data_IF_763457143090
#
_entry.id   IF_763457143090
#
_cell.length_a   1.000
_cell.length_b   1.000
_cell.length_c   1.000
_cell.angle_alpha   90.00
_cell.angle_beta   90.00
_cell.angle_gamma   90.00
#
_symmetry.space_group_name_H-M   'P 1'
#
loop_
_entity.id
_entity.type
_entity.pdbx_description
1 polymer ?
#
# COMPACT_ATOMS: atom_id res chain seq x y z
N UNK A 1 -35.31 25.61 15.36
CA UNK A 1 -33.83 25.39 16.56
C UNK A 1 -34.14 24.34 17.31
N UNK A 2 -34.96 23.28 18.00
CA UNK A 2 -35.27 22.64 18.81
C UNK A 2 -34.65 21.30 17.90
N UNK A 3 -35.37 20.82 16.84
CA UNK A 3 -34.69 19.60 16.31
C UNK A 3 -32.87 19.46 16.13
N UNK A 4 -32.14 20.66 15.93
CA UNK A 4 -30.91 20.06 16.00
C UNK A 4 -30.26 19.86 17.73
N UNK A 5 -30.89 20.73 18.54
CA UNK A 5 -30.90 20.19 19.45
C UNK A 5 -30.98 19.06 20.39
N UNK A 6 -32.14 18.26 19.78
CA UNK A 6 -32.52 16.77 20.44
C UNK A 6 -31.15 16.01 19.82
N UNK A 7 -31.50 16.29 18.25
CA UNK A 7 -30.09 15.54 17.99
C UNK A 7 -28.92 15.65 17.73
N UNK A 8 -28.75 16.86 18.67
CA UNK A 8 -27.38 16.81 19.12
C UNK A 8 -26.92 16.25 20.60
N UNK A 9 -28.14 16.00 21.25
CA UNK A 9 -28.24 15.28 22.72
C UNK A 9 -28.23 13.87 22.51
N UNK A 10 -29.08 13.01 21.64
CA UNK A 10 -28.99 11.95 21.22
C UNK A 10 -27.58 11.53 20.15
N UNK A 11 -26.96 12.19 20.02
CA UNK A 11 -25.88 11.85 19.54
C UNK A 11 -24.32 11.54 20.27
N UNK A 12 -24.49 12.65 21.68
CA UNK A 12 -23.96 12.50 22.42
C UNK A 12 -24.00 11.04 23.59
N UNK A 13 -25.19 10.75 23.55
CA UNK A 13 -25.64 9.55 24.28
C UNK A 13 -25.75 8.71 23.70
N UNK A 14 -25.27 8.32 22.03
CA UNK A 14 -24.88 7.21 21.32
C UNK A 14 -23.82 7.12 21.53
N UNK A 15 -22.71 8.30 21.50
CA UNK A 15 -20.86 8.60 21.70
C UNK A 15 -20.55 7.84 23.04
N UNK A 16 -21.54 8.17 24.05
CA UNK A 16 -21.32 7.55 25.29
C UNK A 16 -21.37 5.94 25.46
N UNK A 17 -22.89 6.00 24.96
CA UNK A 17 -22.88 4.22 24.61
C UNK A 17 -21.85 3.04 24.03
N UNK A 18 -21.20 4.03 22.88
CA UNK A 18 -20.15 3.59 21.68
C UNK A 18 -18.75 3.76 22.75
N UNK A 19 -18.33 4.42 23.67
CA UNK A 19 -17.19 4.42 24.47
C UNK A 19 -17.43 3.00 25.34
N UNK A 20 -18.62 3.06 25.87
CA UNK A 20 -18.98 1.85 26.84
C UNK A 20 -18.63 0.33 26.16
N UNK A 21 -18.83 0.16 24.72
CA UNK A 21 -18.99 -1.02 24.57
C UNK A 21 -17.47 -1.18 23.68
N UNK A 22 -16.57 -0.24 22.92
CA UNK A 22 -15.22 -0.45 22.77
C UNK A 22 -14.26 -0.19 23.77
N UNK A 23 -14.59 -0.25 25.29
CA UNK A 23 -13.82 -0.47 26.54
C UNK A 23 -13.85 -2.02 27.02
N UNK A 24 -15.17 -2.22 26.62
CA UNK A 24 -15.12 -4.22 26.94
C UNK A 24 -14.54 -4.64 25.54
N UNK A 25 -15.41 -4.59 24.19
CA UNK A 25 -14.87 -5.15 22.99
C UNK A 25 -13.77 -5.11 22.71
N UNK A 26 -12.68 -4.20 22.56
CA UNK A 26 -11.42 -3.85 22.43
C UNK A 26 -9.98 -3.90 23.67
N UNK A 27 -10.88 -5.03 24.74
CA UNK A 27 -10.48 -5.22 25.75
C UNK A 27 -8.84 -5.50 25.34
N UNK A 28 -7.55 -5.16 25.73
CA UNK A 28 -6.27 -6.51 25.39
C UNK A 28 -6.26 -7.34 26.08
N UNK A 29 -6.06 -8.80 25.48
CA UNK A 29 -5.90 -9.65 25.94
C UNK A 29 -4.52 -10.27 26.54
N UNK A 30 -4.37 -10.65 27.44
CA UNK A 30 -2.79 -10.97 28.28
C UNK A 30 -2.64 -12.26 26.78
N UNK A 31 -1.23 -11.99 26.91
CA UNK A 31 -0.52 -13.15 26.08
C UNK A 31 -0.09 -14.39 26.58
N UNK A 32 -0.25 -15.37 26.32
CA UNK A 32 -0.87 -16.74 27.31
C UNK A 32 0.38 -17.26 25.76
N UNK A 33 1.86 -17.89 26.17
CA UNK A 33 2.74 -18.34 25.11
C UNK A 33 2.22 -20.09 24.81
N UNK A 34 2.11 -20.89 23.29
CA UNK A 34 1.48 -21.59 22.65
C UNK A 34 0.19 -21.20 23.17
N UNK A 35 -0.26 -20.53 23.31
CA UNK A 35 -2.37 -20.53 23.12
C UNK A 35 -2.50 -19.15 22.46
N UNK A 36 -1.60 -18.14 22.74
CA UNK A 36 -2.05 -16.84 22.18
C UNK A 36 -1.57 -16.75 20.52
N UNK A 37 -2.32 -16.30 19.33
CA UNK A 37 -2.02 -16.69 18.32
C UNK A 37 -0.92 -15.27 18.25
N UNK A 38 -0.08 -15.40 17.17
CA UNK A 38 1.28 -14.01 16.93
C UNK A 38 0.81 -13.67 15.83
N UNK A 39 -0.27 -13.02 15.24
CA UNK A 39 -0.18 -13.33 14.13
C UNK A 39 0.61 -12.28 12.49
N UNK A 40 0.79 -12.34 11.84
CA UNK A 40 1.34 -11.21 10.94
C UNK A 40 1.84 -10.12 10.83
N UNK A 41 -0.05 -9.66 10.58
CA UNK A 41 0.02 -8.27 10.53
C UNK A 41 -1.35 -8.62 11.29
N UNK A 42 -1.99 -7.43 11.46
CA UNK A 42 -3.43 -6.49 11.99
C UNK A 42 -3.79 -5.29 12.25
N UNK A 43 -5.15 -5.51 12.75
CA UNK A 43 -5.80 -3.87 12.56
C UNK A 43 -5.03 -3.46 14.25
N UNK A 44 -5.21 -2.34 14.32
CA UNK A 44 -5.27 -1.92 15.90
C UNK A 44 -6.09 -0.48 16.21
N UNK A 45 -7.51 -0.93 16.78
CA UNK A 45 -8.30 0.26 16.82
C UNK A 45 -8.34 1.09 18.11
N UNK A 46 -9.04 1.75 18.34
CA UNK A 46 -10.09 2.18 19.38
C UNK A 46 -11.05 2.83 19.38
N UNK A 47 -11.30 3.46 20.27
CA UNK A 47 -12.91 3.94 20.60
C UNK A 47 -12.78 5.06 18.90
N UNK A 48 -11.87 5.43 18.77
CA UNK A 48 -12.39 7.09 17.81
C UNK A 48 -12.55 6.71 16.41
N UNK A 49 -12.62 5.13 15.96
CA UNK A 49 -12.85 4.79 15.02
C UNK A 49 -13.79 4.16 15.11
N UNK A 50 -14.56 4.09 15.97
CA UNK A 50 -15.64 3.20 15.92
C UNK A 50 -16.80 4.95 16.59
N UNK A 51 -16.27 5.53 17.09
CA UNK A 51 -17.02 6.99 17.17
C UNK A 51 -17.17 7.67 16.26
N UNK A 52 -15.94 7.21 14.99
CA UNK A 52 -16.34 8.32 14.11
C UNK A 52 -16.92 7.81 12.99
N UNK A 53 -16.69 6.61 12.63
CA UNK A 53 -17.83 5.54 12.23
C UNK A 53 -19.22 5.83 12.46
N UNK A 54 -19.51 5.56 13.67
CA UNK A 54 -21.01 5.90 13.72
C UNK A 54 -21.46 7.04 13.79
N UNK A 55 -20.53 8.37 13.66
CA UNK A 55 -20.75 9.83 13.34
C UNK A 55 -20.94 9.91 12.08
N UNK A 56 -20.11 9.00 11.37
CA UNK A 56 -20.41 9.27 9.85
C UNK A 56 -21.63 8.43 9.08
N UNK A 57 -22.21 7.23 10.09
CA UNK A 57 -23.63 6.84 9.70
C UNK A 57 -24.84 7.39 9.97
N UNK A 58 -24.39 7.95 11.49
CA UNK A 58 -25.77 9.16 11.58
C UNK A 58 -25.74 10.01 10.54
N UNK A 59 -24.53 10.65 9.84
CA UNK A 59 -24.72 12.18 8.75
C UNK A 59 -25.40 11.47 7.71
N UNK A 60 -25.85 10.21 7.34
CA UNK A 60 -26.51 9.38 6.33
C UNK A 60 -25.66 10.40 5.14
N UNK A 61 -24.94 10.90 4.72
CA UNK A 61 -24.41 11.12 3.29
C UNK A 61 -24.38 10.09 2.75
N UNK A 62 -23.21 8.85 3.23
CA UNK A 62 -22.98 7.85 2.55
C UNK A 62 -21.62 7.99 1.86
N UNK A 63 -21.45 8.53 0.68
CA UNK A 63 -20.92 9.18 -0.50
C UNK A 63 -19.82 9.56 0.52
N UNK A 64 -18.57 9.97 -0.58
CA UNK A 64 -17.10 10.55 0.44
C UNK A 64 -17.57 12.10 0.51
N UNK A 65 -17.93 13.09 2.17
CA UNK A 65 -18.07 13.73 2.57
C UNK A 65 -17.45 14.28 3.50
N UNK A 66 -17.55 14.57 4.94
CA UNK A 66 -17.01 15.78 5.66
C UNK A 66 -15.69 15.00 5.83
N UNK A 67 -15.84 13.37 6.41
CA UNK A 67 -14.63 12.47 6.97
C UNK A 67 -13.18 12.54 5.78
N UNK A 68 -14.23 12.04 4.32
CA UNK A 68 -13.34 12.13 2.82
C UNK A 68 -12.49 13.13 2.72
N UNK A 69 -12.74 14.76 2.96
CA UNK A 69 -11.98 15.76 2.93
C UNK A 69 -11.54 16.12 4.22
N UNK A 70 -11.34 15.54 5.47
CA UNK A 70 -10.45 15.52 6.22
C UNK A 70 -9.01 14.74 6.44
N UNK A 71 -9.53 13.29 5.84
CA UNK A 71 -9.34 11.89 5.65
C UNK A 71 -7.66 12.73 4.44
N UNK A 72 -8.38 13.13 3.09
CA UNK A 72 -7.49 13.60 2.41
C UNK A 72 -6.22 14.74 2.43
N UNK A 73 -6.91 15.16 3.49
CA UNK A 73 -5.88 16.68 3.87
C UNK A 73 -5.28 16.21 4.78
N UNK A 74 -5.70 15.53 5.72
CA UNK A 74 -4.83 14.83 7.09
C UNK A 74 -3.41 13.80 6.50
N UNK A 75 -3.95 12.88 5.39
CA UNK A 75 -2.85 12.16 5.12
C UNK A 75 -1.86 13.02 4.36
N UNK A 76 -2.41 14.03 3.21
CA UNK A 76 -1.45 15.03 2.18
C UNK A 76 -0.80 15.34 2.91
N UNK A 77 -1.13 16.52 4.61
CA UNK A 77 0.40 16.94 5.40
C UNK A 77 0.71 15.64 6.05
N UNK A 78 0.47 15.01 6.49
CA UNK A 78 0.98 14.08 6.82
C UNK A 78 2.24 13.59 5.80
N UNK A 79 1.99 13.43 4.87
CA UNK A 79 3.45 12.67 3.66
C UNK A 79 3.95 14.19 3.41
N UNK A 80 3.54 15.20 3.40
CA UNK A 80 4.13 16.63 2.16
C UNK A 80 3.52 16.32 1.05
N UNK A 81 2.85 16.14 0.64
CA UNK A 81 1.75 16.35 -0.85
C UNK A 81 0.82 17.14 -1.24
N UNK A 82 0.98 17.77 -2.37
CA UNK A 82 -0.48 19.06 -2.45
C UNK A 82 -1.64 17.80 -3.09
N UNK A 83 -1.39 17.14 -3.28
CA UNK A 83 -3.02 16.29 -3.94
C UNK A 83 -2.74 14.85 -3.13
N UNK A 84 -4.28 14.54 -2.79
CA UNK A 84 -4.68 12.93 -2.42
C UNK A 84 -5.76 12.82 -2.62
N UNK A 85 -5.72 11.51 -2.92
CA UNK A 85 -7.68 11.39 -3.76
C UNK A 85 -7.76 9.89 -2.81
N UNK A 86 -8.64 9.61 -2.50
CA UNK A 86 -9.00 8.23 -2.05
C UNK A 86 -10.09 7.52 -2.64
N UNK A 87 -9.36 5.89 -2.53
CA UNK A 87 -9.62 4.94 -3.46
C UNK A 87 -10.37 4.01 -2.55
N UNK A 88 -11.31 2.88 -3.07
CA UNK A 88 -11.47 1.64 -2.34
C UNK A 88 -10.72 0.18 -2.41
N UNK A 89 -9.21 0.75 -2.64
CA UNK A 89 -8.48 -0.11 -2.22
C UNK A 89 -7.13 0.19 -2.45
N UNK A 90 -5.76 -0.10 -2.39
CA UNK A 90 -4.26 -0.06 -2.53
C UNK A 90 -4.24 -0.45 -4.11
N UNK A 91 -5.34 -1.77 -4.10
CA UNK A 91 -5.21 -2.05 -5.66
C UNK A 91 -5.59 -1.54 -6.59
N UNK A 92 -6.93 -1.07 -6.42
CA UNK A 92 -7.61 0.38 -7.16
C UNK A 92 -6.49 1.49 -7.23
N UNK A 93 -5.75 1.76 -6.21
CA UNK A 93 -5.20 3.04 -6.06
C UNK A 93 -3.81 2.69 -7.30
N UNK A 94 -3.11 1.79 -6.84
CA UNK A 94 -2.47 1.19 -8.40
C UNK A 94 -3.19 1.23 -9.70
N UNK A 95 -4.25 0.43 -9.56
CA UNK A 95 -4.64 0.49 -11.40
C UNK A 95 -5.02 2.71 -11.54
N UNK A 96 -5.59 3.41 -10.79
CA UNK A 96 -5.99 4.52 -10.70
C UNK A 96 -4.44 5.56 -11.65
N UNK A 97 -3.57 5.03 -10.46
CA UNK A 97 -2.07 5.86 -10.84
C UNK A 97 -1.59 5.11 -12.04
N UNK A 98 -1.53 3.92 -12.64
CA UNK A 98 -1.24 3.48 -14.14
C UNK A 98 -2.42 4.22 -14.86
N UNK A 99 -3.48 3.85 -15.01
CA UNK A 99 -4.42 4.37 -16.08
C UNK A 99 -4.15 6.22 -16.14
N UNK A 100 -3.64 6.63 -15.33
CA UNK A 100 -3.62 8.22 -14.67
C UNK A 100 -2.08 8.50 -16.26
N UNK A 101 -1.02 7.50 -15.98
CA UNK A 101 -0.66 7.89 -17.50
C UNK A 101 -0.22 7.30 -18.61
N UNK A 102 -1.76 6.49 -18.59
CA UNK A 102 -2.00 6.27 -20.04
C UNK A 102 -3.10 7.60 -20.83
N UNK A 103 -3.20 8.71 -20.16
CA UNK A 103 -4.25 9.95 -20.50
C UNK A 103 -3.66 10.30 -22.02
N UNK A 104 -4.20 10.75 -22.78
CA UNK A 104 -4.11 11.24 -24.08
C UNK A 104 -3.93 12.63 -23.39
N UNK A 105 -4.02 13.08 -22.30
CA UNK A 105 -3.88 14.35 -22.73
C UNK A 105 -2.04 14.57 -21.63
N UNK A 106 -1.33 13.44 -21.36
CA UNK A 106 -0.08 13.66 -21.63
C UNK A 106 0.66 13.86 -22.75
N UNK A 107 0.13 13.70 -23.47
CA UNK A 107 1.09 13.45 -25.22
C UNK A 107 1.62 12.43 -25.17
N UNK A 108 3.01 13.06 -26.06
CA UNK A 108 3.72 11.92 -26.01
C UNK A 108 5.15 10.99 -25.28
N UNK A 109 4.29 11.28 -23.91
CA UNK A 109 4.87 10.93 -22.59
C UNK A 109 3.88 9.92 -22.21
N UNK A 110 2.36 9.74 -22.93
CA UNK A 110 1.58 8.94 -22.30
C UNK A 110 1.43 7.72 -22.42
N UNK A 111 1.46 6.59 -21.48
CA UNK A 111 1.42 5.11 -21.89
C UNK A 111 0.33 4.64 -22.62
N UNK A 112 1.10 3.96 -23.71
CA UNK A 112 0.14 3.26 -24.97
C UNK A 112 0.20 1.59 -24.40
N UNK A 113 -0.49 0.91 -25.48
CA UNK A 113 -0.57 -0.17 -25.58
C UNK A 113 0.60 -0.58 -26.59
N UNK A 114 1.62 -1.88 -25.42
CA UNK A 114 2.74 -2.45 -26.50
C UNK A 114 4.11 -1.90 -25.39
N UNK A 115 3.77 -0.29 -24.77
CA UNK A 115 4.51 0.04 -24.36
C UNK A 115 5.38 -0.95 -22.86
N UNK A 116 6.57 -0.35 -22.71
CA UNK A 116 7.15 -0.99 -21.40
C UNK A 116 7.13 -0.45 -20.39
N UNK A 117 6.93 -1.26 -19.25
CA UNK A 117 7.20 -0.77 -18.04
C UNK A 117 8.00 -1.84 -16.72
N UNK A 118 8.81 -1.41 -16.44
CA UNK A 118 10.03 -1.92 -15.67
C UNK A 118 9.77 -2.18 -14.31
N UNK A 119 9.58 -3.57 -13.70
CA UNK A 119 9.36 -3.90 -12.07
C UNK A 119 10.57 -5.03 -11.73
N UNK A 120 9.67 -5.44 -10.78
CA UNK A 120 9.93 -6.71 -10.73
C UNK A 120 9.38 -8.04 -9.97
N UNK A 121 9.06 -9.06 -10.44
CA UNK A 121 8.82 -10.44 -10.40
C UNK A 121 8.14 -10.86 -8.85
N UNK A 122 9.27 -10.98 -8.03
CA UNK A 122 9.04 -10.84 -6.62
C UNK A 122 7.99 -9.54 -6.08
N UNK A 123 7.00 -9.23 -5.89
CA UNK A 123 5.87 -8.59 -5.06
C UNK A 123 4.46 -9.14 -5.09
N UNK A 124 3.92 -8.15 -5.11
CA UNK A 124 2.25 -8.31 -4.93
C UNK A 124 1.79 -8.32 -5.98
N UNK A 125 0.60 -9.08 -6.73
CA UNK A 125 -0.16 -8.83 -7.99
C UNK A 125 -0.38 -7.59 -8.43
N UNK A 126 -1.58 -6.75 -7.70
CA UNK A 126 -1.63 -5.54 -8.11
C UNK A 126 -0.82 -4.38 -8.12
N UNK A 127 0.69 -4.57 -7.99
CA UNK A 127 1.42 -3.26 -8.26
C UNK A 127 1.90 -3.93 -9.94
N UNK A 128 1.56 -4.72 -10.43
CA UNK A 128 1.86 -5.28 -11.94
C UNK A 128 1.07 -5.72 -12.47
N UNK A 129 -0.45 -5.70 -12.23
CA UNK A 129 -2.05 -5.96 -13.23
C UNK A 129 -2.39 -5.13 -13.75
N UNK A 130 -2.25 -3.66 -13.52
CA UNK A 130 -2.23 -2.47 -14.16
C UNK A 130 -2.06 -2.24 -15.39
N UNK A 131 -0.66 -2.74 -15.26
CA UNK A 131 0.27 -2.93 -16.86
C UNK A 131 -0.39 -3.64 -17.90
N UNK A 132 -0.35 -4.93 -17.42
CA UNK A 132 -1.51 -6.20 -18.26
C UNK A 132 -2.88 -5.87 -18.86
N UNK A 133 -3.32 -5.33 -17.54
CA UNK A 133 -4.67 -5.06 -17.87
C UNK A 133 -5.10 -4.00 -18.90
N UNK A 134 -4.08 -3.02 -18.74
CA UNK A 134 -4.26 -2.01 -20.54
C UNK A 134 -3.56 -2.32 -21.70
N UNK A 135 -2.82 -3.81 -20.90
CA UNK A 135 -2.15 -4.20 -22.40
C UNK A 135 -0.88 -3.52 -22.80
N UNK A 136 0.36 -2.85 -21.84
CA UNK A 136 1.31 -2.62 -21.72
C UNK A 136 2.67 -3.68 -21.36
N UNK A 137 3.26 -3.73 -21.21
CA UNK A 137 4.43 -5.21 -21.16
C UNK A 137 5.06 -4.82 -20.16
N UNK A 138 5.01 -5.75 -18.70
CA UNK A 138 5.67 -5.66 -17.92
C UNK A 138 7.36 -6.00 -18.69
N UNK A 139 8.36 -5.66 -17.75
CA UNK A 139 9.56 -6.24 -17.41
C UNK A 139 10.58 -6.01 -16.23
N UNK A 140 10.62 -7.69 -16.30
CA UNK A 140 10.95 -7.86 -14.94
C UNK A 140 12.58 -7.64 -14.76
N UNK A 141 12.98 -6.83 -13.80
CA UNK A 141 14.41 -7.53 -13.30
C UNK A 141 14.57 -8.06 -11.79
N UNK A 142 15.63 -8.43 -11.47
CA UNK A 142 15.52 -9.41 -10.33
C UNK A 142 15.92 -8.45 -8.93
N UNK A 143 15.43 -8.58 -8.05
CA UNK A 143 15.59 -8.39 -6.55
C UNK A 143 17.47 -8.83 -5.90
N UNK A 144 17.22 -7.63 -5.06
CA UNK A 144 18.22 -8.11 -4.15
C UNK A 144 17.89 -8.72 -2.66
N UNK A 145 18.65 -9.61 -2.26
CA UNK A 145 18.13 -10.82 -1.74
C UNK A 145 17.79 -10.35 0.05
N UNK A 146 18.87 -9.07 0.42
CA UNK A 146 19.20 -8.78 1.51
C UNK A 146 17.74 -7.46 1.86
N UNK A 147 17.91 -6.52 0.70
CA UNK A 147 16.88 -5.71 1.02
C UNK A 147 15.35 -5.96 0.33
N UNK A 148 15.17 -7.15 -0.14
CA UNK A 148 13.68 -7.55 -0.79
C UNK A 148 13.13 -7.02 -2.12
N UNK A 149 14.05 -5.44 -2.75
CA UNK A 149 13.47 -4.52 -3.34
C UNK A 149 14.41 -5.04 -4.71
N UNK A 150 14.29 -4.23 -5.86
CA UNK A 150 14.79 -4.34 -6.86
C UNK A 150 16.07 -4.21 -6.66
N UNK A 151 16.79 -4.95 -7.65
CA UNK A 151 18.63 -4.90 -7.84
C UNK A 151 18.52 -3.44 -9.33
N UNK A 152 18.72 -2.42 -8.44
CA UNK A 152 19.01 -0.79 -9.51
C UNK A 152 19.65 -1.16 -10.34
N UNK A 153 20.91 -2.07 -10.03
CA UNK A 153 22.07 -2.13 -11.27
C UNK A 153 21.49 -3.04 -12.75
N UNK A 154 20.24 -3.46 -12.27
CA UNK A 154 19.81 -4.30 -13.54
C UNK A 154 18.88 -3.47 -14.71
N UNK A 155 18.86 -2.52 -14.32
CA UNK A 155 17.58 -1.97 -14.74
C UNK A 155 17.66 -1.14 -16.07
N UNK A 156 19.01 -0.71 -15.79
CA UNK A 156 19.50 -0.22 -17.51
C UNK A 156 19.94 -0.75 -18.53
N UNK A 157 20.14 -2.07 -18.65
CA UNK A 157 19.98 -2.86 -19.05
C UNK A 157 18.58 -3.69 -19.65
N UNK A 158 17.44 -3.35 -19.01
CA UNK A 158 16.33 -3.58 -19.22
C UNK A 158 15.39 -2.50 -20.44
N UNK A 159 16.11 -1.25 -20.13
CA UNK A 159 15.13 -0.16 -20.84
C UNK A 159 15.35 -0.40 -22.50
N UNK A 160 14.23 -0.27 -23.31
CA UNK A 160 14.24 0.06 -24.54
C UNK A 160 13.88 1.46 -25.43
N UNK A 161 13.47 1.39 -26.08
CA UNK A 161 13.11 2.91 -27.09
C UNK A 161 11.29 2.72 -26.54
N UNK A 162 11.22 1.25 -26.15
CA UNK A 162 9.40 1.47 -25.25
C UNK A 162 9.34 1.15 -23.83
N UNK A 163 10.45 1.81 -23.21
CA UNK A 163 10.08 1.74 -21.58
C UNK A 163 9.39 2.97 -21.78
N UNK A 164 8.57 3.37 -20.90
CA UNK A 164 7.53 4.53 -20.37
C UNK A 164 7.78 4.52 -19.28
N UNK A 165 8.11 3.82 -18.58
CA UNK A 165 7.88 4.14 -16.78
C UNK A 165 8.65 2.78 -16.03
N UNK A 166 8.70 3.29 -14.60
CA UNK A 166 9.03 2.52 -13.61
C UNK A 166 7.74 2.35 -12.58
N UNK A 167 7.29 0.93 -11.78
CA UNK A 167 6.82 0.67 -10.81
C UNK A 167 6.80 -0.61 -10.28
N UNK A 168 7.15 0.24 -8.92
CA UNK A 168 7.84 -0.24 -7.46
C UNK A 168 7.29 -0.34 -6.56
N UNK A 169 7.13 -1.26 -5.83
CA UNK A 169 6.38 -1.17 -4.51
C UNK A 169 7.89 -1.29 -3.69
N UNK A 170 7.22 -0.06 -2.61
CA UNK A 170 8.85 -0.45 -1.29
C UNK A 170 8.30 -1.70 -0.37
N UNK A 171 8.95 -2.85 -1.01
CA UNK A 171 8.63 -4.00 0.02
C UNK A 171 8.70 -4.15 1.12
N UNK A 172 7.70 -4.57 1.46
CA UNK A 172 7.40 -4.65 3.22
C UNK A 172 7.98 -3.14 3.76
N UNK A 173 7.27 -2.23 3.77
CA UNK A 173 7.85 -0.85 3.90
C UNK A 173 9.60 -0.43 4.12
N UNK A 174 10.45 -1.21 3.27
CA UNK A 174 11.90 -1.03 3.15
C UNK A 174 11.82 -0.10 1.84
N UNK A 175 12.28 1.08 1.56
CA UNK A 175 12.61 1.89 0.51
C UNK A 175 13.52 0.65 -0.29
N UNK A 176 12.99 0.82 -1.89
CA UNK A 176 13.75 0.93 -2.77
C UNK A 176 15.26 1.94 -3.09
N UNK A 177 16.13 1.33 -3.69
CA UNK A 177 17.36 2.70 -3.97
C UNK A 177 16.71 3.55 -5.03
N UNK A 178 16.16 4.75 -3.89
CA UNK A 178 15.22 5.86 -4.73
C UNK A 178 16.77 6.93 -4.97
N UNK A 179 17.79 6.93 -4.83
CA UNK A 179 18.67 7.86 -5.40
C UNK A 179 19.22 7.25 -7.02
N UNK A 180 19.03 5.76 -6.94
CA UNK A 180 19.84 5.72 -8.47
C UNK A 180 18.51 5.43 -9.23
N UNK A 181 17.20 4.68 -8.69
CA UNK A 181 15.95 4.94 -9.60
C UNK A 181 15.47 6.60 -10.16
N UNK A 182 15.55 7.37 -9.14
CA UNK A 182 15.68 8.91 -10.13
C UNK A 182 16.29 9.22 -10.98
N UNK A 183 17.37 8.79 -10.64
CA UNK A 183 18.65 9.11 -11.33
C UNK A 183 18.55 8.29 -12.93
N UNK A 184 18.06 6.96 -12.87
CA UNK A 184 17.73 6.46 -14.27
C UNK A 184 16.28 7.34 -15.07
N UNK A 185 15.54 7.48 -13.91
CA UNK A 185 14.19 7.95 -14.77
C UNK A 185 14.59 9.25 -15.55
N UNK A 186 15.07 9.89 -14.43
CA UNK A 186 15.12 11.59 -15.00
C UNK A 186 16.11 11.22 -16.23
N UNK A 187 17.45 10.54 -17.07
CA UNK A 187 17.86 10.58 -17.62
C UNK A 187 17.24 9.74 -18.75
N UNK A 188 16.27 8.93 -18.89
CA UNK A 188 15.39 8.53 -19.67
C UNK A 188 14.36 8.77 -19.84
N UNK A 189 13.49 9.72 -19.06
CA UNK A 189 12.62 10.53 -19.00
C UNK A 189 11.23 9.24 -19.21
N UNK A 190 11.61 8.52 -17.96
CA UNK A 190 10.52 8.01 -17.67
C UNK A 190 9.69 7.99 -16.32
N UNK A 191 8.33 7.41 -16.41
CA UNK A 191 7.61 8.27 -15.35
C UNK A 191 7.72 6.90 -14.25
N UNK A 192 7.81 7.32 -12.97
CA UNK A 192 7.93 6.73 -12.07
C UNK A 192 6.55 7.30 -10.88
N UNK A 193 6.26 5.03 -10.85
CA UNK A 193 5.10 5.09 -9.65
C UNK A 193 5.97 4.53 -8.96
N UNK A 194 5.62 5.39 -7.72
CA UNK A 194 5.79 4.63 -6.12
C UNK A 194 4.82 4.21 -5.52
N UNK A 195 4.37 2.31 -5.30
CA UNK A 195 3.50 1.76 -4.31
C UNK A 195 4.17 1.85 -3.23
N UNK A 196 3.51 2.68 -2.53
CA UNK A 196 3.76 2.56 -0.94
C UNK A 196 2.70 1.94 -0.15
N UNK A 197 1.89 1.18 -0.54
CA UNK A 197 1.02 0.73 0.11
C UNK A 197 1.15 -0.02 1.22
N UNK A 198 2.57 -0.64 1.29
CA UNK A 198 3.26 -1.46 2.53
C UNK A 198 4.16 -0.82 3.21
N UNK A 199 4.52 1.18 2.85
CA UNK A 199 5.54 2.14 3.43
C UNK A 199 5.25 3.12 3.59
N UNK A 200 4.12 3.09 4.25
CA UNK A 200 3.32 4.43 5.21
C UNK A 200 4.20 4.86 6.10
N UNK A 201 5.18 5.96 5.97
CA UNK A 201 5.64 6.61 7.30
C UNK A 201 7.64 6.04 6.86
N UNK A 202 7.77 5.29 5.95
CA UNK A 202 9.37 5.24 5.26
C UNK A 202 9.59 6.35 5.28
N UNK A 203 11.09 6.91 5.19
CA UNK A 203 11.33 7.84 5.02
C UNK A 203 13.42 7.48 4.09
N UNK A 204 13.29 7.63 2.49
CA UNK A 204 14.86 7.77 2.18
C UNK A 204 15.22 9.48 2.76
N UNK A 205 16.68 9.05 2.55
CA UNK A 205 17.53 10.56 3.20
C UNK A 205 16.71 12.09 3.61
N UNK A 206 15.45 10.81 4.82
CA UNK A 206 14.61 12.13 5.66
C UNK A 206 13.56 12.52 5.13
N UNK A 207 13.60 12.54 3.46
CA UNK A 207 12.40 12.35 2.96
C UNK A 207 11.86 11.53 2.69
N UNK A 208 9.67 11.88 2.85
CA UNK A 208 8.76 10.91 3.12
C UNK A 208 8.86 9.78 1.51
N UNK A 209 8.73 8.60 1.66
CA UNK A 209 8.61 7.63 -0.12
C UNK A 209 7.15 8.22 -0.37
N UNK A 210 7.04 7.67 -1.53
CA UNK A 210 5.77 8.50 -2.53
C UNK A 210 5.76 9.90 -2.92
N UNK A 211 6.78 10.56 -2.43
CA UNK A 211 7.17 12.04 -3.14
C UNK A 211 8.77 12.25 -3.56
N UNK A 212 8.93 10.97 -3.92
CA UNK A 212 10.05 10.84 -5.17
C UNK A 212 9.32 11.09 -6.31
N UNK A 213 8.72 9.58 -7.06
CA UNK A 213 8.18 9.56 -8.32
C UNK A 213 7.08 10.97 -8.71
N UNK A 214 6.55 10.51 -9.80
CA UNK A 214 5.29 11.21 -10.29
C UNK A 214 3.98 11.15 -9.52
N UNK A 215 3.73 9.62 -8.93
CA UNK A 215 2.29 9.37 -9.01
C UNK A 215 2.67 8.14 -7.45
N UNK A 216 1.62 8.11 -6.46
CA UNK A 216 2.00 7.24 -5.43
C UNK A 216 0.99 6.72 -4.80
N UNK A 217 0.86 5.51 -3.97
CA UNK A 217 -0.67 4.65 -4.15
C UNK A 217 0.17 4.23 -2.53
N UNK A 218 -1.05 4.02 -1.76
CA UNK A 218 -1.39 3.49 -0.50
C UNK A 218 -2.72 2.57 -0.27
N UNK A 219 -2.17 1.97 0.24
CA UNK A 219 -3.49 0.69 0.76
C UNK A 219 -3.80 1.22 2.68
N UNK A 220 -5.37 0.97 2.70
CA UNK A 220 -5.48 1.16 4.07
C UNK A 220 -6.61 -0.47 4.59
N UNK A 221 -6.09 -2.27 3.56
CA UNK A 221 -6.96 -3.13 4.47
C UNK A 221 -6.25 -3.29 5.75
N UNK A 222 -6.42 -4.15 6.28
CA UNK A 222 -6.34 -4.02 7.98
C UNK A 222 -4.90 -4.86 7.84
N UNK A 223 -4.56 -5.21 7.25
CA UNK A 223 -2.77 -5.54 7.54
C UNK A 223 -2.03 -4.35 7.74
N UNK A 224 -2.01 -3.55 7.06
CA UNK A 224 -1.68 -2.31 6.97
C UNK A 224 -1.49 -1.34 8.03
N UNK A 225 -0.45 -0.18 7.65
CA UNK A 225 -0.21 0.35 8.78
C UNK A 225 -0.89 1.25 9.75
N UNK A 226 -2.21 1.77 8.29
CA UNK A 226 -3.96 2.40 8.72
C UNK A 226 -4.72 1.38 8.36
N UNK A 227 -5.57 1.66 8.83
CA UNK A 227 -6.79 1.27 7.94
C UNK A 227 -7.88 1.88 7.96
N UNK A 228 -8.88 1.05 7.07
CA UNK A 228 -10.85 1.60 6.89
C UNK A 228 -11.29 0.58 6.77
N UNK A 229 -11.35 -0.27 7.21
CA UNK A 229 -11.51 -1.56 6.15
C UNK A 229 -11.10 -2.07 4.99
N UNK A 230 -11.41 -1.83 3.99
CA UNK A 230 -11.32 -1.25 2.76
C UNK A 230 -11.05 -0.50 2.54
N UNK A 231 -9.87 0.32 1.56
CA UNK A 231 -9.35 1.12 1.32
C UNK A 231 -8.08 1.86 0.52
N UNK A 232 -7.74 3.09 -0.21
CA UNK A 232 -6.30 3.26 -0.57
C UNK A 232 -6.34 4.44 -1.17
N UNK A 233 -5.52 5.28 -1.42
CA UNK A 233 -5.23 6.46 -1.37
C UNK A 233 -4.23 6.72 -3.18
N UNK A 234 -4.76 7.46 -3.66
CA UNK A 234 -3.63 7.87 -4.88
C UNK A 234 -2.99 9.28 -4.77
N UNK A 235 -1.74 9.83 -4.61
CA UNK A 235 -0.88 11.02 -4.22
C UNK A 235 -0.34 11.55 -5.08
N UNK A 236 -0.27 12.59 -5.11
CA UNK A 236 1.09 13.32 -6.54
C UNK A 236 1.47 14.75 -6.17
N UNK A 237 2.65 15.16 -6.13
CA UNK A 237 2.44 16.78 -6.31
C UNK A 237 2.05 17.63 -7.89
N UNK A 238 1.60 16.78 -8.61
CA UNK A 238 1.11 17.37 -10.43
C UNK A 238 -0.52 17.35 -10.29
N UNK A 239 -0.62 18.53 -10.16
CA UNK A 239 -2.30 18.98 -10.18
C UNK A 239 -2.87 18.37 -11.76
N UNK A 240 -1.99 18.21 -12.69
CA UNK A 240 -2.69 17.60 -14.38
C UNK A 240 -3.15 16.29 -14.04
N UNK A 241 -1.52 15.60 -13.33
CA UNK A 241 -2.05 13.98 -12.87
C UNK A 241 -3.70 13.81 -11.55
N UNK A 242 -3.74 14.74 -11.19
CA UNK A 242 -4.77 14.46 -9.73
C UNK A 242 -5.76 14.65 -10.51
N UNK A 243 -5.94 15.41 -11.39
CA UNK A 243 -7.28 15.62 -11.79
C UNK A 243 -7.20 14.57 -13.23
N UNK A 244 -6.58 14.13 -14.05
CA UNK A 244 -7.00 12.73 -14.53
C UNK A 244 -7.22 11.51 -13.79
N UNK A 245 -6.22 11.34 -12.23
CA UNK A 245 -6.72 10.43 -11.51
C UNK A 245 -8.37 10.50 -10.84
N UNK A 246 -8.73 11.43 -10.49
CA UNK A 246 -9.93 11.74 -10.21
C UNK A 246 -11.04 11.31 -11.24
N UNK A 247 -10.57 11.60 -12.58
CA UNK A 247 -11.60 11.72 -13.89
C UNK A 247 -11.57 10.03 -13.94
N UNK A 248 -10.26 9.42 -13.95
CA UNK A 248 -9.92 7.49 -14.06
C UNK A 248 -11.08 7.23 -12.73
N UNK A 249 -11.09 7.50 -11.69
CA UNK A 249 -11.92 7.12 -10.22
C UNK A 249 -13.85 7.47 -10.59
N UNK A 250 -13.60 8.60 -11.43
CA UNK A 250 -15.53 8.72 -11.45
C UNK A 250 -15.81 9.02 -12.47
N UNK A 251 -15.89 7.90 -12.97
CA UNK A 251 -16.59 7.29 -14.19
C UNK A 251 -16.05 7.87 -15.89
N UNK A 252 -14.70 8.20 -15.45
CA UNK A 252 -14.24 8.78 -16.81
C UNK A 252 -14.39 10.06 -17.27
N UNK A 253 -15.79 11.01 -16.33
CA UNK A 253 -16.57 12.08 -16.43
C UNK A 253 -15.35 13.37 -16.18
N UNK A 254 -15.52 14.29 -17.06
CA UNK A 254 -14.57 15.61 -17.38
C UNK A 254 -14.71 16.49 -16.12
N UNK A 255 -16.21 16.49 -15.72
CA UNK A 255 -15.79 17.58 -14.97
C UNK A 255 -15.87 16.80 -13.06
N UNK A 256 -14.87 17.43 -12.24
CA UNK A 256 -14.02 17.59 -11.08
C UNK A 256 -15.23 17.77 -9.84
N UNK A 257 -16.63 18.00 -9.96
CA UNK A 257 -17.64 18.44 -9.25
C UNK A 257 -17.34 17.44 -7.88
N UNK A 258 -17.62 17.85 -6.84
CA UNK A 258 -18.07 16.97 -5.09
C UNK A 258 -19.25 16.42 -5.50
N UNK A 259 -19.15 14.98 -4.92
CA UNK A 259 -20.28 14.77 -4.55
C UNK A 259 -21.17 15.80 -4.01
N UNK A 260 -22.51 15.68 -4.85
CA UNK A 260 -23.48 16.66 -4.25
C UNK A 260 -23.41 18.24 -4.52
N UNK A 261 -22.82 18.41 -5.18
CA UNK A 261 -22.38 19.41 -5.97
C UNK A 261 -22.17 19.61 -7.37
N UNK A 262 -22.51 20.50 -8.13
CA UNK A 262 -23.03 20.96 -9.90
C UNK A 262 -22.08 22.23 -9.79
N UNK A 263 -21.64 22.21 -11.13
CA UNK A 263 -21.33 23.40 -11.66
C UNK A 263 -20.02 24.41 -11.81
N UNK A 264 -18.97 23.42 -10.63
CA UNK A 264 -17.88 23.59 -10.14
C UNK A 264 -16.91 24.50 -11.16
N UNK A 265 -16.83 24.23 -12.33
CA UNK A 265 -16.54 24.96 -13.26
C UNK A 265 -16.77 26.03 -13.63
N UNK A 266 -18.12 26.68 -13.34
CA UNK A 266 -19.22 27.62 -13.96
C UNK A 266 -19.61 28.01 -15.50
N UNK A 267 -19.19 26.18 -15.92
CA UNK A 267 -19.42 26.44 -17.50
C UNK A 267 -20.20 24.79 -17.57
N UNK A 268 -20.77 23.72 -16.80
CA UNK A 268 -21.93 23.33 -17.08
C UNK A 268 -22.53 22.96 -18.52
N UNK A 269 -23.12 24.20 -18.90
CA UNK A 269 -24.29 23.96 -20.16
C UNK A 269 -23.38 24.88 -20.85
N UNK A 270 -22.35 25.22 -21.29
CA UNK A 270 -21.50 26.32 -21.75
C UNK A 270 -20.44 26.25 -22.84
N UNK A 271 -20.29 24.71 -23.17
CA UNK A 271 -18.99 23.75 -23.58
C UNK A 271 -19.96 23.08 -25.10
N UNK A 272 -19.63 22.66 -26.04
CA UNK A 272 -19.64 21.58 -26.97
C UNK A 272 -18.01 20.35 -26.75
N UNK A 273 -18.48 19.58 -26.23
CA UNK A 273 -17.51 18.17 -26.39
C UNK A 273 -17.31 17.30 -27.65
N UNK A 274 -16.66 17.19 -28.19
CA UNK A 274 -16.30 16.05 -29.71
C UNK A 274 -18.19 16.35 -30.34
N UNK A 275 -18.13 15.35 -30.69
CA UNK A 275 -19.95 15.46 -31.30
C UNK A 275 -21.03 15.31 -30.52
N UNK A 276 -20.87 15.44 -29.44
CA UNK A 276 -22.07 15.80 -28.36
C UNK A 276 -22.84 17.12 -29.08
N UNK A 277 -23.87 17.30 -28.28
CA UNK A 277 -24.64 18.81 -28.77
C UNK A 277 -24.09 19.69 -27.94
N UNK A 278 -24.06 21.14 -28.07
CA UNK A 278 -23.88 21.97 -27.61
C UNK A 278 -24.42 22.24 -26.11
N UNK A 279 -24.12 22.41 -24.92
CA UNK A 279 -24.90 22.54 -23.68
C UNK A 279 -25.16 21.13 -23.36
N UNK A 280 -24.41 20.43 -23.56
CA UNK A 280 -24.41 18.73 -23.06
C UNK A 280 -23.85 18.84 -21.78
N UNK A 281 -24.67 18.33 -20.99
CA UNK A 281 -24.22 18.37 -19.05
C UNK A 281 -23.02 18.53 -19.41
N UNK A 282 -22.20 19.00 -18.37
CA UNK A 282 -20.49 18.70 -18.52
C UNK A 282 -20.42 17.27 -17.09
N UNK A 283 -21.51 17.10 -16.60
CA UNK A 283 -21.61 16.28 -15.35
C UNK A 283 -21.79 14.50 -16.36
N UNK A 284 -21.95 14.65 -17.61
CA UNK A 284 -22.09 13.34 -18.39
C UNK A 284 -21.50 13.63 -19.60
N UNK A 285 -20.40 14.22 -19.57
CA UNK A 285 -19.26 14.45 -20.72
C UNK A 285 -17.91 13.73 -19.70
N UNK A 286 -17.84 12.22 -20.62
CA UNK A 286 -16.91 11.16 -20.12
C UNK A 286 -15.53 11.68 -21.07
N UNK A 287 -14.54 11.81 -20.34
CA UNK A 287 -13.05 12.14 -21.17
C UNK A 287 -11.98 10.97 -21.60
N UNK A 288 -12.19 10.42 -20.38
CA UNK A 288 -11.47 9.07 -19.83
C UNK A 288 -12.75 7.69 -19.87
N UNK A 289 -11.36 6.85 -20.17
CA UNK A 289 -12.41 4.93 -19.93
C UNK A 289 -12.04 4.97 -18.30
N UNK A 290 -13.06 5.36 -18.04
CA UNK A 290 -12.86 5.18 -15.88
C UNK A 290 -13.68 4.66 -15.52
N UNK A 291 -13.73 4.48 -13.89
CA UNK A 291 -13.98 3.41 -13.33
C UNK A 291 -15.15 3.63 -11.89
N UNK A 292 -15.73 3.31 -11.08
CA UNK A 292 -16.15 3.96 -10.18
C UNK A 292 -15.18 2.97 -8.78
N UNK A 293 -14.39 3.88 -7.87
CA UNK A 293 -13.07 3.30 -7.05
C UNK A 293 -13.67 4.22 -5.98
N UNK A 294 -14.64 5.07 -5.68
CA UNK A 294 -14.49 5.80 -4.52
C UNK A 294 -15.52 4.84 -3.21
N UNK A 295 -14.70 5.59 -2.18
CA UNK A 295 -15.17 5.08 -0.92
C UNK A 295 -16.34 5.70 -0.45
N UNK A 296 -16.85 5.24 0.65
CA UNK A 296 -17.83 5.92 1.55
C UNK A 296 -17.17 6.66 2.94
N UNK A 297 -18.30 7.80 3.20
CA UNK A 297 -17.59 8.65 4.48
C UNK A 297 -17.40 7.87 5.61
N UNK A 298 -18.14 6.44 5.68
CA UNK A 298 -18.02 5.46 6.97
C UNK A 298 -16.53 5.06 7.10
N UNK A 299 -16.02 4.62 5.32
CA UNK A 299 -14.25 4.15 5.48
C UNK A 299 -13.66 5.30 5.68
N UNK A 300 -13.78 6.17 5.32
CA UNK A 300 -12.57 8.04 5.57
C UNK A 300 -13.05 7.99 7.15
N UNK A 301 -14.02 8.21 7.54
CA UNK A 301 -13.87 8.46 9.35
C UNK A 301 -13.28 7.02 10.10
N UNK A 302 -12.67 6.04 9.73
CA UNK A 302 -11.94 5.37 10.46
C UNK A 302 -10.66 5.30 10.35
N UNK A 303 -10.19 6.16 9.03
CA UNK A 303 -9.47 6.33 8.75
C UNK A 303 -8.73 7.30 8.94
N UNK A 304 -9.56 8.73 9.46
CA UNK A 304 -9.24 9.90 10.08
C UNK A 304 -8.74 9.57 11.67
N UNK A 305 -9.32 9.04 12.20
CA UNK A 305 -9.06 8.26 13.76
C UNK A 305 -7.62 7.59 13.60
N UNK A 306 -7.50 6.53 12.45
CA UNK A 306 -5.86 5.92 12.48
C UNK A 306 -5.17 6.58 11.94
N UNK A 307 -5.44 7.67 11.51
CA UNK A 307 -4.06 9.10 10.89
C UNK A 307 -3.09 9.55 11.83
N UNK A 308 -4.49 9.84 13.26
CA UNK A 308 -4.14 10.56 14.71
C UNK A 308 -2.64 9.52 15.47
N UNK A 309 -2.83 8.13 15.41
CA UNK A 309 -2.16 7.32 15.54
C UNK A 309 -1.05 6.93 14.56
N UNK A 310 -1.04 7.11 13.65
CA UNK A 310 -0.37 7.05 12.26
C UNK A 310 1.48 6.88 12.85
N UNK A 311 1.78 7.94 13.57
CA UNK A 311 3.41 8.46 14.05
C UNK A 311 3.85 7.21 15.16
N UNK A 312 2.76 7.07 16.14
CA UNK A 312 3.15 5.72 17.29
C UNK A 312 3.16 4.53 16.74
N UNK A 313 2.45 4.13 15.70
CA UNK A 313 2.75 2.89 15.01
C UNK A 313 3.70 2.14 13.71
N UNK A 314 4.06 3.67 13.44
CA UNK A 314 5.39 3.89 13.19
C UNK A 314 6.57 3.45 13.76
N UNK A 315 6.44 4.47 14.81
CA UNK A 315 7.44 4.53 16.12
C UNK A 315 7.56 2.71 16.54
N UNK A 316 6.33 2.24 16.62
CA UNK A 316 6.28 0.97 17.74
C UNK A 316 7.21 0.01 16.01
N UNK A 317 6.54 -0.19 15.23
CA UNK A 317 7.36 -1.29 14.56
C UNK A 317 8.74 -1.05 13.54
N UNK A 318 9.29 -0.03 13.95
CA UNK A 318 10.70 0.55 13.97
C UNK A 318 11.33 -0.51 15.46
N UNK A 319 10.67 -0.15 16.71
CA UNK A 319 10.98 -0.84 17.45
C UNK A 319 10.74 -2.11 18.05
N UNK A 320 10.11 -2.49 17.49
CA UNK A 320 9.72 -4.07 17.10
C UNK A 320 10.54 -4.85 16.11
N UNK A 321 10.84 -3.51 15.26
CA UNK A 321 12.02 -4.37 14.15
C UNK A 321 13.62 -4.76 14.79
N UNK A 322 13.74 -3.76 15.61
CA UNK A 322 15.00 -3.13 16.11
C UNK A 322 15.35 -4.76 17.51
N UNK A 323 14.31 -5.26 17.84
CA UNK A 323 14.55 -5.63 19.13
C UNK A 323 14.14 -7.52 18.30
N UNK A 324 13.17 -7.38 17.54
CA UNK A 324 13.59 -8.76 17.41
C UNK A 324 14.40 -9.40 15.80
N UNK A 325 14.87 -8.04 15.70
CA UNK A 325 16.32 -8.30 14.68
C UNK A 325 17.49 -8.65 15.53
N UNK A 326 17.55 -7.95 16.94
CA UNK A 326 18.69 -8.24 17.96
C UNK A 326 18.52 -9.89 18.31
N UNK A 327 16.93 -10.42 18.69
CA UNK A 327 16.34 -11.67 19.25
C UNK A 327 16.92 -12.43 18.49
N UNK A 328 16.65 -12.56 16.76
CA UNK A 328 17.49 -13.65 16.06
C UNK A 328 18.84 -13.61 15.60
N UNK A 329 19.43 -12.60 16.05
CA UNK A 329 20.88 -12.70 15.49
C UNK A 329 22.11 -13.81 15.87
N UNK A 330 21.39 -14.83 16.91
CA UNK A 330 21.97 -16.31 17.18
C UNK A 330 21.54 -17.34 15.94
N UNK A 331 20.68 -17.24 15.54
CA UNK A 331 20.10 -17.75 14.04
C UNK A 331 20.75 -17.50 12.78
N UNK A 332 21.36 -16.76 12.76
CA UNK A 332 21.98 -16.46 11.41
C UNK A 332 23.05 -17.14 10.64
N UNK A 333 23.13 -18.48 11.24
CA UNK A 333 24.17 -19.56 10.56
C UNK A 333 22.90 -19.94 9.57
N UNK A 334 21.90 -19.68 9.80
CA UNK A 334 20.50 -20.85 9.55
C UNK A 334 19.68 -19.83 8.63
N UNK A 335 19.77 -18.48 9.22
CA UNK A 335 18.52 -17.46 8.57
C UNK A 335 19.21 -16.63 8.28
N UNK A 336 19.28 -15.69 6.68
CA UNK A 336 19.24 -14.48 6.26
C UNK A 336 18.05 -13.31 6.97
N UNK A 337 18.99 -12.79 7.71
CA UNK A 337 17.98 -11.63 8.60
C UNK A 337 17.95 -10.43 6.98
N UNK A 338 16.94 -9.30 7.47
CA UNK A 338 16.79 -8.41 6.51
C UNK A 338 17.59 -6.88 6.78
N UNK A 339 17.88 -6.20 5.70
CA UNK A 339 19.03 -4.78 5.70
C UNK A 339 18.21 -3.95 5.36
N UNK A 340 17.93 -2.59 6.21
CA UNK A 340 17.25 -1.23 5.59
C UNK A 340 18.11 -1.40 3.96
N UNK A 341 17.77 -0.87 3.02
CA UNK A 341 18.01 -0.32 2.09
C UNK A 341 18.97 0.95 2.85
N UNK A 342 20.66 1.24 1.77
CA UNK A 342 21.19 2.35 2.66
C UNK A 342 20.30 3.64 1.98
N UNK A 343 20.77 4.12 3.27
CA UNK A 343 20.07 5.67 2.94
C UNK A 343 18.69 6.10 3.66
N UNK A 344 17.94 4.73 3.74
CA UNK A 344 16.43 4.41 4.68
C UNK A 344 16.36 4.88 5.71
N UNK A 345 15.28 5.25 6.38
CA UNK A 345 14.73 5.20 7.28
C UNK A 345 12.84 3.78 7.16
N UNK A 346 12.94 2.50 6.85
CA UNK A 346 11.76 1.91 6.82
C UNK A 346 10.69 2.17 7.89
N UNK A 347 9.73 1.82 7.59
CA UNK A 347 8.50 1.59 8.20
C UNK A 347 7.99 0.56 8.39
N UNK A 348 8.70 -0.68 8.85
CA UNK A 348 8.26 -2.30 8.48
C UNK A 348 6.87 -2.50 8.40
N UNK A 349 6.02 -3.02 7.43
CA UNK A 349 5.02 -3.93 7.22
C UNK A 349 5.08 -4.73 7.91
N UNK A 350 6.18 -6.18 7.60
CA UNK A 350 6.49 -7.10 8.13
C UNK A 350 8.13 -7.37 8.45
N UNK A 351 8.46 -8.61 9.07
CA UNK A 351 9.91 -8.93 9.66
C UNK A 351 10.18 -9.94 8.77
N UNK A 352 10.68 -9.54 7.19
CA UNK A 352 10.96 -10.83 6.23
C UNK A 352 12.52 -11.34 6.25
N UNK A 353 12.90 -12.92 6.37
CA UNK A 353 13.21 -14.13 6.74
C UNK A 353 13.36 -14.60 5.60
N UNK A 354 14.76 -15.10 5.40
CA UNK A 354 15.22 -16.17 4.27
C UNK A 354 16.21 -17.46 4.88
N UNK A 355 15.47 -18.40 4.46
CA UNK A 355 16.04 -19.46 4.93
C UNK A 355 17.70 -19.98 4.05
N UNK A 356 18.85 -20.09 4.79
CA UNK A 356 20.09 -20.52 3.74
C UNK A 356 19.40 -21.58 2.86
N UNK A 357 20.46 -21.77 1.77
CA UNK A 357 19.76 -23.08 1.36
C UNK A 357 20.67 -24.43 1.91
N UNK A 358 22.08 -24.06 3.08
CA UNK A 358 22.60 -24.88 3.67
C UNK A 358 22.09 -25.24 5.15
N UNK A 359 20.86 -24.65 5.42
CA UNK A 359 20.20 -24.81 6.95
C UNK A 359 19.86 -26.10 6.99
N UNK A 360 20.13 -27.07 6.36
CA UNK A 360 19.58 -28.53 6.44
C UNK A 360 18.24 -28.64 6.65
N UNK A 361 17.53 -27.87 6.73
CA UNK A 361 16.41 -27.67 6.85
C UNK A 361 15.14 -27.43 5.38
N UNK A 362 14.13 -27.29 4.99
CA UNK A 362 13.11 -26.88 3.95
C UNK A 362 11.98 -25.54 5.14
N UNK A 363 12.01 -24.68 3.70
CA UNK A 363 10.43 -23.36 4.00
C UNK A 363 9.60 -24.32 4.93
N UNK A 364 8.86 -25.26 3.88
CA UNK A 364 7.32 -25.49 4.63
C UNK A 364 7.22 -26.70 6.21
N UNK A 365 8.52 -26.83 6.25
CA UNK A 365 8.76 -27.44 8.07
C UNK A 365 8.66 -26.65 8.71
N UNK A 366 9.54 -25.28 8.26
CA UNK A 366 9.58 -24.53 9.65
C UNK A 366 8.11 -24.00 9.41
N UNK A 367 7.78 -23.38 8.75
CA UNK A 367 6.14 -22.97 8.74
C UNK A 367 5.14 -23.69 9.15
N UNK A 368 5.40 -24.89 9.40
CA UNK A 368 4.18 -26.10 9.73
C UNK A 368 4.65 -25.56 11.51
N UNK A 369 5.71 -25.76 11.56
CA UNK A 369 6.50 -26.01 12.84
C UNK A 369 5.70 -24.46 13.86
N UNK A 370 5.93 -23.57 13.08
CA UNK A 370 6.11 -22.11 13.38
C UNK A 370 3.89 -21.97 13.54
N UNK A 371 3.80 -22.59 12.99
CA UNK A 371 1.37 -22.78 12.95
C UNK A 371 1.48 -23.70 13.81
N UNK A 372 1.67 -24.73 14.43
CA UNK A 372 1.84 -25.55 15.06
C UNK A 372 1.92 -24.46 16.67
N UNK A 373 3.01 -23.77 16.50
CA UNK A 373 3.73 -23.25 18.05
C UNK A 373 2.36 -21.63 17.73
N UNK A 374 1.73 -21.48 17.17
CA UNK A 374 0.74 -20.61 16.84
C UNK A 374 1.18 -18.99 16.88
N UNK A 375 2.34 -19.17 15.40
CA UNK A 375 3.00 -18.36 15.12
C UNK A 375 3.10 -17.80 13.34
N UNK A 376 1.93 -16.94 13.77
CA UNK A 376 1.50 -16.70 11.88
C UNK A 376 2.47 -16.04 11.16
N UNK A 377 2.93 -16.65 9.89
CA UNK A 377 3.90 -16.71 8.97
C UNK A 377 3.13 -16.03 7.85
N UNK A 378 3.53 -15.53 6.62
CA UNK A 378 3.13 -15.45 5.43
C UNK A 378 4.76 -15.50 4.42
N UNK A 379 4.21 -16.04 3.56
CA UNK A 379 5.21 -15.98 1.97
C UNK A 379 5.09 -14.76 1.37
N UNK A 380 6.75 -14.23 0.92
CA UNK A 380 6.84 -12.73 0.63
C UNK A 380 5.88 -12.86 -0.92
N UNK A 381 3.94 -12.82 -0.72
CA UNK A 381 2.88 -12.49 -1.74
C UNK A 381 3.00 -13.42 -3.01
N UNK A 382 2.99 -13.06 -3.92
CA UNK A 382 3.51 -13.65 -5.08
C UNK A 382 4.73 -14.82 -4.91
N UNK A 383 5.55 -14.16 -4.54
CA UNK A 383 6.97 -15.30 -4.85
C UNK A 383 8.31 -14.76 -6.44
N UNK A 384 7.59 -15.25 -6.76
CA UNK A 384 7.60 -15.40 -8.52
C UNK A 384 6.31 -14.78 -9.20
N UNK A 385 5.90 -14.08 -9.67
CA UNK A 385 4.95 -13.52 -10.37
C UNK A 385 4.72 -13.98 -11.72
N UNK A 386 6.11 -14.62 -12.10
CA UNK A 386 6.11 -15.18 -13.58
C UNK A 386 5.94 -16.96 -13.63
N UNK A 387 5.73 -17.00 -12.47
CA UNK A 387 5.29 -18.32 -12.12
C UNK A 387 3.84 -19.19 -11.42
N UNK A 388 3.38 -17.55 -11.38
CA UNK A 388 1.52 -18.07 -11.25
C UNK A 388 1.23 -18.29 -11.84
N UNK A 389 -0.41 -19.17 -11.28
CA UNK A 389 -0.91 -19.65 -12.92
C UNK A 389 -1.60 -18.51 -14.22
N UNK A 390 -2.11 -17.55 -13.14
CA UNK A 390 -2.61 -16.40 -13.88
C UNK A 390 -1.60 -15.69 -15.10
N UNK A 391 -0.25 -15.97 -15.02
CA UNK A 391 0.93 -15.60 -15.52
C UNK A 391 0.72 -15.89 -16.84
N UNK A 392 0.45 -17.82 -16.85
CA UNK A 392 1.25 -18.29 -18.08
C UNK A 392 0.91 -17.60 -19.06
N UNK A 393 -0.18 -16.71 -19.58
CA UNK A 393 -0.57 -16.61 -21.13
C UNK A 393 -0.62 -14.97 -21.38
N UNK A 394 0.43 -14.42 -20.41
CA UNK A 394 0.83 -12.64 -20.22
C UNK A 394 1.91 -12.82 -20.79
N UNK A 395 2.01 -11.48 -21.97
CA UNK A 395 3.22 -11.16 -22.06
C UNK A 395 3.93 -9.99 -21.10
N UNK A 396 5.36 -10.46 -21.29
CA UNK A 396 6.17 -9.91 -20.68
C UNK A 396 7.65 -10.01 -21.25
N UNK A 397 8.86 -9.43 -20.38
CA UNK A 397 10.13 -9.70 -20.43
C UNK A 397 10.93 -9.63 -19.39
N UNK A 398 11.70 -10.71 -19.92
CA UNK A 398 12.39 -10.62 -18.58
C UNK A 398 14.31 -10.45 -18.85
N UNK A 399 15.08 -9.07 -18.30
CA UNK A 399 16.27 -8.82 -18.61
C UNK A 399 17.30 -9.88 -17.28
N UNK A 400 18.50 -10.22 -17.47
CA UNK A 400 18.99 -11.52 -16.95
C UNK A 400 18.54 -12.47 -16.44
N UNK A 401 18.16 -12.85 -15.23
CA UNK A 401 17.11 -14.38 -14.21
C UNK A 401 17.26 -13.19 -13.40
N UNK A 402 16.12 -14.31 -13.02
CA UNK A 402 15.32 -13.95 -11.67
C UNK A 402 15.77 -15.04 -10.53
N UNK A 403 16.86 -15.08 -10.31
CA UNK A 403 17.59 -16.15 -9.12
C UNK A 403 17.29 -15.66 -7.90
N UNK A 404 17.17 -14.35 -7.66
CA UNK A 404 16.50 -13.84 -6.33
C UNK A 404 15.54 -13.85 -5.68
N UNK A 405 14.84 -13.85 -7.08
CA UNK A 405 13.28 -13.60 -6.85
C UNK A 405 12.08 -15.28 -7.00
N UNK A 406 13.64 -16.37 -7.73
CA UNK A 406 13.38 -17.55 -7.03
C UNK A 406 13.63 -18.45 -5.69
N UNK A 407 14.48 -17.45 -5.44
CA UNK A 407 14.92 -17.32 -4.11
C UNK A 407 13.95 -17.12 -3.09
N UNK A 408 13.10 -15.79 -3.25
CA UNK A 408 12.27 -15.56 -2.47
C UNK A 408 10.89 -16.31 -2.69
N UNK A 409 10.76 -17.09 -3.09
CA UNK A 409 9.32 -17.93 -3.58
C UNK A 409 9.72 -18.59 -3.08
N UNK A 410 10.74 -19.06 -3.17
CA UNK A 410 11.29 -20.66 -2.27
C UNK A 410 11.28 -21.01 -1.18
N UNK A 411 12.61 -19.72 -0.27
CA UNK A 411 12.80 -20.06 0.60
C UNK A 411 12.65 -18.53 1.60
N UNK A 412 12.10 -17.62 1.07
CA UNK A 412 11.77 -16.35 1.74
C UNK A 412 9.96 -16.56 2.71
N UNK A 413 10.15 -15.57 3.44
CA UNK A 413 8.74 -15.72 4.36
C UNK A 413 8.56 -14.13 5.09
N UNK A 414 7.79 -14.06 6.33
CA UNK A 414 7.54 -13.39 7.13
C UNK A 414 6.61 -13.37 7.72
N UNK A 415 7.06 -12.93 9.12
CA UNK A 415 6.48 -12.43 10.68
C UNK A 415 6.19 -11.27 11.19
N UNK A 416 5.27 -10.59 11.93
CA UNK A 416 4.85 -9.81 12.47
C UNK A 416 5.09 -8.48 13.16
N UNK A 417 5.44 -7.52 13.20
CA UNK A 417 5.77 -6.51 13.46
C UNK A 417 5.25 -5.41 13.89
N UNK A 418 3.45 -5.72 13.66
CA UNK A 418 2.43 -5.04 13.91
C UNK A 418 2.96 -4.35 15.26
N UNK A 419 1.57 -3.25 15.47
CA UNK A 419 1.61 -2.57 16.79
C UNK A 419 0.93 -3.38 18.44
N UNK A 420 0.51 -4.01 18.11
CA UNK A 420 0.20 -5.00 19.17
C UNK A 420 0.80 -6.36 19.64
N UNK A 421 1.94 -6.49 18.98
CA UNK A 421 2.95 -7.25 19.31
C UNK A 421 3.99 -6.60 20.12
N UNK A 422 4.57 -7.33 21.19
CA UNK A 422 5.89 -7.17 22.08
C UNK A 422 6.82 -7.90 22.26
N UNK A 423 7.85 -7.12 23.23
CA UNK A 423 8.51 -8.27 23.38
C UNK A 423 8.79 -9.93 23.85
N UNK A 424 7.90 -10.05 24.86
CA UNK A 424 7.46 -11.25 25.22
C UNK A 424 6.74 -12.00 24.25
N UNK A 425 6.08 -11.62 22.87
CA UNK A 425 5.57 -12.07 21.78
C UNK A 425 7.11 -12.98 20.79
N UNK A 426 7.77 -11.72 20.68
CA UNK A 426 9.12 -11.81 20.36
C UNK A 426 9.99 -12.82 20.64
N UNK A 427 10.54 -12.82 22.23
CA UNK A 427 11.17 -14.18 22.71
C UNK A 427 10.76 -15.45 22.73
N UNK A 428 8.86 -15.56 22.48
CA UNK A 428 8.65 -16.42 22.41
C UNK A 428 9.16 -17.11 20.56
N UNK A 429 8.51 -16.13 19.80
CA UNK A 429 8.93 -16.23 18.45
C UNK A 429 10.95 -16.87 18.53
N UNK A 430 11.75 -16.24 19.00
CA UNK A 430 13.40 -16.56 19.27
C UNK A 430 13.33 -17.95 19.74
N UNK A 431 12.80 -18.15 20.74
CA UNK A 431 12.72 -19.55 21.85
C UNK A 431 12.49 -20.67 20.57
N UNK A 432 11.26 -20.34 20.22
CA UNK A 432 10.92 -21.60 18.90
C UNK A 432 11.53 -21.47 17.79
N UNK A 433 12.16 -20.44 17.24
CA UNK A 433 13.09 -20.64 16.14
C UNK A 433 14.43 -21.82 16.54
N UNK A 434 15.10 -21.34 17.64
CA UNK A 434 15.99 -22.25 18.70
C UNK A 434 15.79 -22.84 18.73
N UNK A 435 14.61 -23.55 18.96
CA UNK A 435 14.24 -24.99 19.43
C UNK A 435 14.34 -25.54 17.99
N UNK A 436 13.82 -25.20 16.48
CA UNK A 436 13.10 -25.42 15.88
C UNK A 436 14.99 -26.04 14.99
N UNK A 437 15.80 -24.95 15.28
CA UNK A 437 17.17 -25.27 14.33
C UNK A 437 18.38 -26.31 15.45
N UNK A 438 17.42 -26.07 16.96
CA UNK A 438 18.62 -26.97 18.05
C UNK A 438 19.98 -26.18 18.74
N UNK A 439 19.62 -24.83 18.69
CA UNK A 439 20.32 -24.17 19.46
C UNK A 439 19.97 -24.21 20.94
N UNK A 440 19.03 -24.55 21.27
CA UNK A 440 18.44 -24.39 22.50
C UNK A 440 18.26 -26.04 23.04
N UNK A 441 19.12 -26.49 23.86
CA UNK A 441 19.10 -28.06 24.46
C UNK A 441 19.40 -27.69 26.10
#
# INVERSE_FOLDING_TARGET
MTNNKVLNSLRKEISILVKQYTTESLKTKEFIPGETIIPPAGKVLGDEEIQNMVSASLDSWLTTGRFNVEFERKLANFIGVKHCISVNSGSSANLVAFNTLTSSKLGERAINKGDEVIGVAAGFPTTVNPIVQFGAIPVFVDVDIKTHNINADLIEDAITSKSKAIMLAHTLGNPFNLEKIREICDKHNLWLVEDCCDALGATYNGQMVGTFGDIATLSFYPAHHITMGEGGAVFTNNAELKLISESFRDWGRDCYCAPGKDNTCGCRFDQQHGDLPHGYDHKYVYSHLGYNLKITDMQAACGVAQLDKVQSFIKIRRENFKFLYNRLTTLTDFLQLPTPTKNSNPSWFGFPITLKDDCGVNRVDLLKFLDQNKIGSRLLFAGNLTKQPYFKDIEYRVVGNLTNTDITMNNTFWIGLYPALGQDHFNFVGDKLEEFFGLNF
#
